data_IF_756314075383
#
_entry.id   IF_756314075383
#
_cell.length_a   1.000
_cell.length_b   1.000
_cell.length_c   1.000
_cell.angle_alpha   90.00
_cell.angle_beta   90.00
_cell.angle_gamma   90.00
#
_symmetry.space_group_name_H-M   'P 1'
#
loop_
_entity.id
_entity.type
_entity.pdbx_description
1 polymer ?
#
# COMPACT_ATOMS: atom_id res chain seq x y z
N UNK A 1 -24.54 45.96 50.90
CA UNK A 1 -24.06 44.72 50.42
C UNK A 1 -22.91 45.76 49.79
N UNK A 2 -21.82 45.44 50.34
CA UNK A 2 -20.80 44.63 51.31
C UNK A 2 -19.63 43.88 50.57
N UNK A 3 -18.93 44.86 50.43
CA UNK A 3 -17.39 44.17 50.33
C UNK A 3 -16.43 42.48 49.28
N UNK A 4 -15.90 42.60 48.93
CA UNK A 4 -14.40 41.83 48.73
C UNK A 4 -14.53 40.87 49.84
N UNK A 5 -13.73 39.84 49.35
CA UNK A 5 -12.58 39.21 50.11
C UNK A 5 -11.96 38.07 49.40
N UNK A 6 -10.66 38.47 49.30
CA UNK A 6 -9.33 37.69 48.55
C UNK A 6 -9.21 36.61 49.93
N UNK A 7 -8.68 35.27 49.39
CA UNK A 7 -7.47 34.37 50.35
C UNK A 7 -7.63 33.17 50.17
N UNK A 8 -6.61 32.70 49.30
CA UNK A 8 -5.04 31.94 49.98
C UNK A 8 -5.53 30.54 50.36
N UNK A 9 -4.52 29.13 49.25
CA UNK A 9 -4.64 28.22 50.74
C UNK A 9 -4.71 26.66 50.00
N UNK A 10 -3.47 26.16 49.50
CA UNK A 10 -2.85 25.12 49.10
C UNK A 10 -2.38 24.37 50.34
N UNK A 11 -2.90 23.12 49.33
CA UNK A 11 -1.82 21.60 50.57
C UNK A 11 -2.77 20.52 49.76
N UNK A 12 -1.69 19.78 49.58
CA UNK A 12 -1.21 18.55 49.68
C UNK A 12 -1.57 17.48 50.02
N UNK A 13 -1.33 16.01 49.59
CA UNK A 13 -1.64 14.75 49.63
C UNK A 13 -1.40 13.89 48.62
N UNK A 14 -0.31 13.35 48.11
CA UNK A 14 0.61 12.75 48.61
C UNK A 14 0.30 11.17 48.25
N UNK A 15 1.69 10.82 48.28
CA UNK A 15 1.91 8.71 47.88
C UNK A 15 2.13 8.49 45.88
N UNK A 16 3.22 8.13 46.05
CA UNK A 16 4.42 7.13 46.64
C UNK A 16 5.59 6.96 45.72
N UNK A 17 6.52 7.09 46.02
CA UNK A 17 7.85 6.56 45.61
C UNK A 17 8.40 4.94 46.18
N UNK A 18 8.75 4.47 44.74
CA UNK A 18 9.24 3.49 44.95
C UNK A 18 10.46 3.12 43.48
N UNK A 19 12.29 3.69 44.03
CA UNK A 19 13.04 2.87 44.51
C UNK A 19 14.02 2.37 42.90
N UNK A 20 14.98 3.30 43.07
CA UNK A 20 15.47 2.90 41.96
C UNK A 20 16.99 1.64 42.36
N UNK A 21 17.17 0.77 41.21
CA UNK A 21 18.55 -0.15 41.51
C UNK A 21 19.20 0.07 39.94
N UNK A 22 19.81 1.32 39.98
CA UNK A 22 20.91 1.07 39.35
C UNK A 22 21.69 -0.42 39.50
N UNK A 23 22.35 -1.45 38.75
CA UNK A 23 23.62 -2.26 38.54
C UNK A 23 23.89 -2.06 37.33
N UNK A 24 25.45 -1.50 37.49
CA UNK A 24 26.19 -1.29 36.28
C UNK A 24 27.17 -2.59 36.11
N UNK A 25 27.74 -2.23 34.50
CA UNK A 25 29.60 -2.68 34.24
C UNK A 25 29.21 -4.25 34.01
N UNK A 26 30.08 -4.91 32.94
CA UNK A 26 31.47 -4.07 32.02
C UNK A 26 31.50 -5.06 30.91
N UNK A 27 32.09 -4.96 29.67
CA UNK A 27 32.99 -3.91 29.04
C UNK A 27 32.78 -3.72 27.16
N UNK A 28 33.05 -2.91 27.14
CA UNK A 28 34.40 -2.26 26.42
C UNK A 28 34.51 -2.85 25.27
N UNK A 29 34.18 -1.79 24.05
CA UNK A 29 35.10 -1.65 23.25
C UNK A 29 34.37 -0.61 21.89
N UNK A 30 35.03 1.15 22.39
CA UNK A 30 35.59 2.15 21.49
C UNK A 30 34.38 2.67 20.69
N UNK A 31 34.14 3.71 20.61
CA UNK A 31 33.61 5.05 19.89
C UNK A 31 33.59 4.97 18.24
N UNK A 32 33.18 6.34 17.94
CA UNK A 32 32.41 7.46 18.21
C UNK A 32 31.18 7.89 17.33
N UNK A 33 30.20 8.04 17.59
CA UNK A 33 29.28 9.43 17.43
C UNK A 33 28.35 9.35 16.22
N UNK A 34 26.75 9.77 16.84
CA UNK A 34 26.23 11.14 16.64
C UNK A 34 24.74 10.57 16.41
N UNK A 35 24.00 11.22 17.49
CA UNK A 35 22.17 11.82 17.06
C UNK A 35 21.49 10.79 17.95
N UNK A 36 20.64 11.12 18.89
CA UNK A 36 19.69 9.99 18.99
C UNK A 36 18.19 9.94 18.76
N UNK A 37 17.96 9.34 17.43
CA UNK A 37 16.41 8.76 16.59
C UNK A 37 15.35 7.80 17.23
N UNK A 38 14.41 8.40 17.80
CA UNK A 38 13.79 7.79 18.52
C UNK A 38 13.41 6.76 17.81
N UNK A 39 12.55 5.49 18.99
CA UNK A 39 12.46 4.16 18.29
C UNK A 39 11.41 3.99 17.30
N UNK A 40 11.95 3.41 15.87
CA UNK A 40 10.95 3.44 14.79
C UNK A 40 10.16 1.89 15.63
N UNK A 41 9.07 2.13 15.33
CA UNK A 41 8.09 0.88 15.40
C UNK A 41 8.64 -0.28 14.94
N UNK A 42 9.08 -0.93 15.35
CA UNK A 42 9.11 -2.27 14.75
C UNK A 42 7.84 -3.03 14.89
N UNK A 43 7.40 -2.66 13.36
CA UNK A 43 5.89 -3.50 13.22
C UNK A 43 6.34 -5.35 13.25
N UNK A 44 5.49 -5.36 14.21
CA UNK A 44 5.78 -6.96 14.22
C UNK A 44 4.89 -7.70 13.38
N UNK A 45 5.19 -8.07 11.98
CA UNK A 45 4.70 -8.88 10.85
C UNK A 45 5.28 -9.86 10.24
N UNK A 46 5.26 -10.45 11.36
CA UNK A 46 5.67 -12.04 11.10
C UNK A 46 3.92 -13.02 10.79
N UNK A 47 3.62 -12.74 9.85
CA UNK A 47 2.29 -13.37 9.49
C UNK A 47 2.63 -13.75 8.19
N UNK A 48 2.37 -15.29 7.78
CA UNK A 48 2.51 -16.20 6.77
C UNK A 48 1.80 -14.90 5.60
N UNK A 49 2.50 -14.27 5.06
CA UNK A 49 2.02 -13.25 4.09
C UNK A 49 2.43 -13.26 3.04
N UNK A 50 3.07 -14.21 1.95
CA UNK A 50 3.65 -14.39 0.78
C UNK A 50 2.40 -13.71 -0.55
N UNK A 51 1.27 -13.48 0.25
CA UNK A 51 0.60 -12.87 -0.59
C UNK A 51 0.93 -11.31 -1.84
N UNK A 52 1.24 -10.73 -1.14
CA UNK A 52 1.07 -9.12 -1.81
C UNK A 52 2.65 -9.06 -2.60
N UNK A 53 3.58 -9.69 -2.19
CA UNK A 53 4.79 -10.32 -2.62
C UNK A 53 5.09 -10.86 -3.93
N UNK A 54 4.47 -11.98 -3.96
CA UNK A 54 3.92 -12.94 -5.14
C UNK A 54 3.17 -12.36 -6.16
N UNK A 55 2.11 -11.44 -6.05
CA UNK A 55 1.13 -10.33 -7.19
C UNK A 55 2.39 -9.79 -7.55
N UNK A 56 3.20 -8.46 -6.74
CA UNK A 56 4.10 -7.69 -6.80
C UNK A 56 5.08 -8.33 -7.79
N UNK A 57 5.95 -9.43 -7.77
CA UNK A 57 6.69 -9.86 -8.43
C UNK A 57 6.17 -9.95 -9.69
N UNK A 58 5.21 -11.00 -9.73
CA UNK A 58 4.11 -11.34 -11.21
C UNK A 58 4.19 -10.56 -11.98
N UNK A 59 3.42 -9.16 -11.35
CA UNK A 59 3.54 -7.89 -12.57
C UNK A 59 4.26 -6.84 -12.60
N UNK A 60 5.20 -7.31 -11.61
CA UNK A 60 6.95 -6.71 -12.25
C UNK A 60 7.35 -7.34 -13.46
N UNK A 61 7.21 -8.89 -13.73
CA UNK A 61 7.89 -9.53 -14.55
C UNK A 61 6.60 -9.58 -15.88
N UNK A 62 5.38 -9.35 -15.37
CA UNK A 62 4.32 -9.45 -16.86
C UNK A 62 4.92 -8.36 -17.89
N UNK A 63 5.38 -7.16 -18.03
CA UNK A 63 5.85 -6.56 -18.98
C UNK A 63 7.12 -5.50 -18.88
N UNK A 64 7.78 -5.35 -19.62
CA UNK A 64 8.93 -4.81 -19.18
C UNK A 64 9.27 -3.52 -19.21
N UNK A 65 8.20 -2.69 -19.29
CA UNK A 65 7.81 -0.91 -18.90
C UNK A 65 7.43 -1.20 -17.64
N UNK A 66 7.31 -2.20 -16.85
CA UNK A 66 6.71 -2.16 -15.36
C UNK A 66 7.98 -1.55 -14.61
N UNK A 67 8.56 -0.49 -14.17
CA UNK A 67 9.77 -0.69 -13.17
C UNK A 67 9.38 -1.15 -11.84
N UNK A 68 8.08 -0.67 -11.36
CA UNK A 68 8.11 -1.19 -10.08
C UNK A 68 6.64 -1.50 -9.96
N UNK A 69 6.09 -1.56 -8.82
CA UNK A 69 4.52 -2.05 -7.90
C UNK A 69 4.45 -1.35 -6.62
N UNK A 70 4.78 -0.35 -6.53
CA UNK A 70 4.91 0.19 -5.04
C UNK A 70 3.77 -0.09 -4.39
N UNK A 71 2.35 -0.57 -4.76
CA UNK A 71 1.32 -0.86 -3.99
C UNK A 71 0.67 -1.44 -4.82
N UNK A 72 0.36 -2.83 -3.62
CA UNK A 72 -0.89 -3.79 -4.19
C UNK A 72 -1.57 -3.73 -2.20
N UNK A 73 -2.94 -3.43 -2.54
CA UNK A 73 -3.84 -3.51 -0.95
C UNK A 73 -5.04 -4.52 -2.01
N UNK A 74 -5.77 -5.40 -0.77
CA UNK A 74 -6.19 -6.70 -1.23
C UNK A 74 -6.79 -6.22 -0.02
N UNK A 75 -8.35 -5.28 -0.08
CA UNK A 75 -9.71 -5.61 1.30
C UNK A 75 -10.88 -6.01 1.29
N UNK A 76 -11.40 -6.63 1.54
CA UNK A 76 -12.59 -6.92 1.74
C UNK A 76 -13.19 -5.81 1.88
N UNK A 77 -14.11 -5.24 1.28
CA UNK A 77 -15.40 -4.57 1.37
C UNK A 77 -16.58 -5.80 1.59
N UNK A 78 -17.09 -5.33 2.26
CA UNK A 78 -18.17 -6.40 2.79
C UNK A 78 -19.13 -6.71 2.00
N UNK A 79 -19.61 -6.51 0.88
CA UNK A 79 -19.68 -6.82 -0.62
C UNK A 79 -19.06 -7.57 -1.54
N UNK A 80 -17.82 -7.49 -1.65
CA UNK A 80 -16.59 -7.88 -2.62
C UNK A 80 -15.10 -7.67 -2.35
N UNK A 81 -14.29 -8.73 -2.73
CA UNK A 81 -12.89 -8.38 -2.63
C UNK A 81 -12.24 -7.41 -3.62
N UNK A 82 -11.59 -6.74 -3.45
CA UNK A 82 -11.03 -5.53 -4.15
C UNK A 82 -9.35 -5.77 -4.05
N UNK A 83 -9.10 -5.59 -5.19
CA UNK A 83 -7.73 -5.71 -5.33
C UNK A 83 -6.82 -4.17 -6.11
N UNK A 84 -6.40 -3.40 -5.27
CA UNK A 84 -5.83 -2.07 -5.99
C UNK A 84 -4.62 -2.64 -6.11
N UNK A 85 -3.86 -1.96 -7.68
CA UNK A 85 -2.42 -1.93 -7.72
C UNK A 85 -2.50 -0.79 -8.64
N UNK A 86 -0.66 -0.33 -7.62
CA UNK A 86 -0.53 1.26 -8.61
C UNK A 86 0.64 0.25 -9.39
N UNK A 87 1.07 0.64 -10.51
CA UNK A 87 2.40 0.50 -11.50
C UNK A 87 2.74 1.43 -12.00
N UNK A 88 4.57 1.73 -11.39
CA UNK A 88 5.41 2.58 -12.29
C UNK A 88 5.79 1.85 -13.32
N UNK A 89 5.25 2.56 -15.09
CA UNK A 89 5.72 2.17 -16.32
C UNK A 89 6.75 3.32 -16.65
N UNK A 90 7.86 2.67 -17.35
CA UNK A 90 8.92 3.53 -17.99
C UNK A 90 8.49 3.94 -19.08
N UNK A 91 8.98 5.27 -19.39
CA UNK A 91 8.50 5.91 -20.37
C UNK A 91 7.27 6.91 -20.45
N UNK A 92 6.69 7.53 -21.55
CA UNK A 92 5.84 8.57 -21.15
C UNK A 92 4.45 8.13 -22.14
N UNK A 93 4.76 7.05 -22.95
CA UNK A 93 4.10 5.92 -24.56
C UNK A 93 2.68 5.74 -23.39
N UNK A 94 1.44 6.13 -24.21
CA UNK A 94 0.23 5.78 -23.75
C UNK A 94 0.23 4.27 -23.40
N UNK A 95 -0.26 3.64 -22.46
CA UNK A 95 -0.69 2.55 -21.56
C UNK A 95 -1.78 1.47 -22.92
N UNK A 96 -1.21 0.78 -23.47
CA UNK A 96 -1.48 -0.31 -24.31
C UNK A 96 -2.75 -1.45 -23.59
N UNK A 97 -3.38 -1.92 -24.69
CA UNK A 97 -4.74 -3.13 -23.73
C UNK A 97 -3.92 -3.66 -23.13
N UNK A 98 -3.26 -4.60 -24.01
CA UNK A 98 -2.14 -5.77 -24.00
C UNK A 98 -1.59 -5.07 -22.54
N UNK A 99 -0.75 -4.72 -22.28
CA UNK A 99 -0.18 -4.20 -21.00
C UNK A 99 -0.89 -4.38 -19.74
N UNK A 100 -2.10 -3.48 -20.07
CA UNK A 100 -3.33 -3.88 -19.12
C UNK A 100 -4.00 -5.35 -18.56
N UNK A 101 -3.84 -6.09 -19.79
CA UNK A 101 -4.40 -7.03 -19.88
C UNK A 101 -3.63 -8.28 -19.16
N UNK A 102 -2.26 -8.06 -19.58
CA UNK A 102 -0.75 -8.57 -19.12
C UNK A 102 -1.07 -8.50 -17.20
N UNK A 103 -1.01 -7.25 -16.94
CA UNK A 103 -0.97 -7.05 -15.41
C UNK A 103 -2.22 -7.49 -14.64
N UNK A 104 -3.49 -7.45 -15.48
CA UNK A 104 -4.26 -7.92 -15.19
C UNK A 104 -4.39 -9.19 -14.67
N UNK A 105 -4.00 -10.29 -15.83
CA UNK A 105 -3.95 -11.79 -15.70
C UNK A 105 -2.96 -11.90 -14.74
N UNK A 106 -1.40 -11.31 -14.46
CA UNK A 106 -0.20 -11.80 -13.77
C UNK A 106 -1.15 -11.30 -12.15
N UNK A 107 -1.96 -10.35 -12.28
CA UNK A 107 -2.39 -10.31 -10.57
C UNK A 107 -3.34 -10.80 -10.16
N UNK A 108 -4.21 -11.73 -11.02
CA UNK A 108 -5.38 -12.23 -10.60
C UNK A 108 -5.21 -14.15 -10.63
N UNK A 109 -3.92 -14.36 -11.33
CA UNK A 109 -3.66 -15.54 -11.28
C UNK A 109 -3.03 -15.58 -10.29
N UNK A 110 -2.13 -14.42 -9.74
CA UNK A 110 -0.92 -14.72 -8.22
C UNK A 110 -2.06 -14.56 -6.82
N UNK A 111 -2.83 -13.61 -7.13
CA UNK A 111 -3.97 -13.94 -5.48
C UNK A 111 -3.96 -14.78 -4.90
N UNK A 112 -3.80 -14.88 -3.87
CA UNK A 112 -3.90 -15.93 -3.07
C UNK A 112 -5.70 -15.88 -2.41
N UNK A 113 -6.09 -14.92 -2.73
CA UNK A 113 -7.62 -14.84 -2.91
C UNK A 113 -8.54 -14.50 -3.92
N UNK A 114 -9.72 -14.82 -3.86
CA UNK A 114 -10.62 -14.54 -4.59
C UNK A 114 -11.05 -12.95 -5.07
N UNK A 115 -10.75 -12.32 -6.33
CA UNK A 115 -10.78 -10.99 -6.62
C UNK A 115 -11.70 -10.49 -6.96
N UNK A 116 -13.07 -10.37 -6.59
CA UNK A 116 -14.42 -9.48 -7.36
C UNK A 116 -13.66 -8.03 -8.02
N UNK A 117 -13.09 -7.59 -8.08
CA UNK A 117 -12.88 -5.88 -8.42
C UNK A 117 -11.43 -6.01 -8.71
N UNK A 118 -10.75 -5.57 -9.62
CA UNK A 118 -9.34 -5.14 -9.61
C UNK A 118 -9.01 -3.67 -10.55
N UNK A 119 -8.64 -3.03 -9.53
CA UNK A 119 -8.63 -1.28 -10.11
C UNK A 119 -6.91 -1.47 -10.72
N UNK A 120 -6.84 -0.47 -11.45
CA UNK A 120 -5.13 -0.67 -11.71
C UNK A 120 -5.18 1.04 -12.46
N UNK A 121 -3.98 1.43 -11.54
CA UNK A 121 -3.20 2.64 -11.77
C UNK A 121 -1.98 2.77 -12.08
N UNK A 122 -2.05 3.53 -13.05
CA UNK A 122 -0.42 3.77 -14.25
C UNK A 122 -0.19 5.23 -14.13
N UNK A 123 1.45 4.72 -13.73
CA UNK A 123 1.86 6.09 -13.73
C UNK A 123 3.32 6.22 -14.68
N UNK A 124 4.05 7.11 -14.55
CA UNK A 124 4.85 7.33 -15.51
C UNK A 124 6.27 6.95 -13.99
N UNK A 125 7.27 6.26 -14.09
CA UNK A 125 8.75 6.22 -13.66
C UNK A 125 9.52 7.22 -13.20
N UNK A 126 9.33 8.30 -14.00
CA UNK A 126 10.09 9.43 -14.41
C UNK A 126 9.37 10.86 -13.24
N UNK A 127 7.92 10.54 -13.09
CA UNK A 127 7.35 11.39 -12.13
C UNK A 127 5.95 10.66 -11.57
N UNK A 128 6.34 10.25 -10.89
CA UNK A 128 5.19 9.11 -9.82
C UNK A 128 4.27 10.14 -9.44
N UNK A 129 3.80 11.27 -9.73
CA UNK A 129 2.77 12.03 -9.40
C UNK A 129 1.93 12.42 -10.80
N UNK A 130 1.96 11.94 -11.32
CA UNK A 130 1.42 11.40 -12.90
C UNK A 130 0.48 10.93 -13.29
N UNK A 131 -0.82 10.76 -13.62
CA UNK A 131 -1.42 9.51 -14.14
C UNK A 131 -1.34 8.98 -15.60
N UNK A 132 -1.05 7.82 -16.10
CA UNK A 132 -0.97 7.92 -17.33
C UNK A 132 -2.54 7.21 -17.84
N UNK A 133 -3.54 8.23 -19.07
CA UNK A 133 -4.57 7.98 -19.47
C UNK A 133 -4.34 6.25 -19.85
N UNK A 134 -5.84 5.58 -19.52
CA UNK A 134 -5.89 4.20 -19.44
C UNK A 134 -7.35 3.80 -20.53
N UNK A 135 -7.13 5.13 -20.97
CA UNK A 135 -8.95 5.40 -21.73
C UNK A 135 -9.10 4.47 -23.32
N UNK A 136 -7.60 4.50 -23.86
CA UNK A 136 -7.21 3.47 -25.22
C UNK A 136 -6.82 2.27 -24.22
N UNK A 137 -6.92 1.92 -23.93
CA UNK A 137 -6.06 0.58 -22.98
C UNK A 137 -7.26 -0.25 -23.32
N UNK A 138 -8.30 0.43 -21.71
CA UNK A 138 -9.61 0.02 -21.59
C UNK A 138 -10.73 -0.21 -22.92
N UNK A 139 -10.71 0.77 -23.76
CA UNK A 139 -11.55 0.64 -25.51
C UNK A 139 -11.26 -0.99 -25.47
N UNK A 140 -10.01 -1.43 -25.90
CA UNK A 140 -9.68 -2.64 -26.37
C UNK A 140 -9.70 -4.03 -25.68
N UNK A 141 -10.12 -3.44 -24.10
CA UNK A 141 -10.54 -4.80 -23.46
C UNK A 141 -12.20 -5.59 -24.28
N UNK A 142 -11.88 -7.45 -23.84
CA UNK A 142 -12.62 -7.93 -24.32
C UNK A 142 -14.31 -7.19 -23.95
N UNK A 143 -15.13 -7.80 -24.23
CA UNK A 143 -16.63 -7.29 -24.25
C UNK A 143 -16.91 -7.34 -23.31
N UNK A 144 -16.29 -8.86 -22.70
CA UNK A 144 -16.99 -9.91 -21.36
C UNK A 144 -16.39 -9.09 -19.94
N UNK A 145 -15.21 -8.22 -20.32
CA UNK A 145 -14.75 -7.47 -19.48
C UNK A 145 -15.69 -6.16 -19.42
N UNK A 146 -16.28 -6.79 -18.16
CA UNK A 146 -17.00 -4.91 -17.45
C UNK A 146 -15.60 -4.39 -16.97
N UNK A 147 -15.73 -2.74 -17.04
CA UNK A 147 -14.59 -1.86 -16.45
C UNK A 147 -15.33 -0.73 -16.27
N UNK A 148 -15.08 0.66 -15.68
CA UNK A 148 -15.36 1.47 -15.21
C UNK A 148 -14.25 2.57 -14.75
N UNK A 149 -14.08 3.36 -15.20
CA UNK A 149 -13.27 4.43 -14.72
C UNK A 149 -13.75 5.19 -13.26
N UNK A 150 -12.56 5.11 -12.37
CA UNK A 150 -12.91 5.78 -11.07
C UNK A 150 -11.84 6.76 -10.83
N UNK A 151 -12.39 8.24 -10.88
CA UNK A 151 -10.90 9.34 -11.12
C UNK A 151 -10.35 8.66 -11.96
N UNK A 152 -8.43 8.70 -11.64
CA UNK A 152 -7.47 8.48 -12.34
C UNK A 152 -7.33 6.70 -12.64
N UNK A 153 -9.01 6.02 -12.36
CA UNK A 153 -7.85 4.33 -11.89
C UNK A 153 -9.03 3.87 -12.86
N UNK A 154 -8.40 2.76 -13.79
CA UNK A 154 -9.32 1.65 -14.59
C UNK A 154 -9.77 0.61 -13.43
N UNK A 155 -11.11 0.71 -13.22
CA UNK A 155 -11.42 -0.55 -12.25
C UNK A 155 -12.26 -1.53 -13.58
N UNK A 156 -11.77 -3.09 -13.29
CA UNK A 156 -12.32 -4.30 -13.84
C UNK A 156 -13.28 -5.06 -13.08
N UNK A 157 -14.32 -5.08 -13.08
CA UNK A 157 -15.06 -6.20 -12.68
C UNK A 157 -15.12 -7.06 -13.16
N UNK A 158 -14.10 -8.69 -13.24
CA UNK A 158 -14.39 -9.25 -13.16
C UNK A 158 -13.17 -10.75 -12.52
N UNK A 159 -13.61 -11.90 -12.12
CA UNK A 159 -12.05 -12.84 -11.40
C UNK A 159 -11.91 -14.15 -12.17
N UNK A 160 -12.43 -13.83 -13.37
CA UNK A 160 -11.28 -14.77 -14.77
C UNK A 160 -10.47 -14.11 -15.28
N UNK A 161 -9.15 -14.77 -15.25
CA UNK A 161 -8.21 -14.39 -15.90
C UNK A 161 -7.90 -14.93 -17.37
N UNK A 162 -8.60 -16.08 -17.30
CA UNK A 162 -9.44 -16.19 -18.94
C UNK A 162 -10.38 -15.30 -20.05
N UNK A 163 -11.41 -14.76 -19.01
CA UNK A 163 -12.15 -13.35 -19.46
C UNK A 163 -11.27 -12.09 -19.78
N UNK A 164 -10.21 -11.50 -19.16
CA UNK A 164 -9.36 -11.22 -19.56
C UNK A 164 -8.33 -11.20 -20.37
N UNK A 165 -7.62 -13.04 -20.30
CA UNK A 165 -6.66 -12.78 -21.38
C UNK A 165 -7.68 -13.17 -22.90
N UNK A 166 -9.05 -13.16 -23.05
CA UNK A 166 -9.02 -13.28 -24.24
C UNK A 166 -9.35 -15.19 -24.82
N UNK A 167 -9.22 -15.84 -23.73
CA UNK A 167 -9.12 -17.33 -24.12
C UNK A 167 -10.52 -17.50 -24.79
N UNK A 168 -10.53 -18.11 -26.10
CA UNK A 168 -11.59 -18.53 -26.47
C UNK A 168 -11.80 -19.99 -27.06
#
# INVERSE_FOLDING_TARGET
>A
MTRAHRRHGARAGAATAAALLAATLVGCSILPGTAPGSPAPQGTDQEDDMSPTTVRSAVAESDPRVVDVPTVMVNPSGFASVMTIAVALSGDEPVSTDTVVRIAVAALENATTEVDQLTLIARPASDDSRILDLTQAAAGLPDAVQYRFIKDSLQLTTTDPAVIGGAR
#
